data_IF_826824579284
#
_entry.id   IF_826824579284
#
_cell.length_a   1.000
_cell.length_b   1.000
_cell.length_c   1.000
_cell.angle_alpha   90.00
_cell.angle_beta   90.00
_cell.angle_gamma   90.00
#
_symmetry.space_group_name_H-M   'P 1'
#
loop_
_entity.id
_entity.type
_entity.pdbx_description
1 polymer ?
#
# COMPACT_ATOMS: atom_id res chain seq x y z
N UNK A 1 -1.66 -5.13 10.79
CA UNK A 1 -0.90 -4.63 9.73
C UNK A 1 0.62 -5.30 9.75
N UNK A 2 1.08 -5.42 8.71
CA UNK A 2 2.36 -5.86 8.39
C UNK A 2 3.40 -4.76 7.35
N UNK A 3 4.43 -5.26 7.12
CA UNK A 3 5.40 -4.83 6.03
C UNK A 3 5.31 -5.64 5.08
N UNK A 4 5.95 -5.41 3.75
CA UNK A 4 5.68 -6.08 2.50
C UNK A 4 7.15 -5.73 1.94
N UNK A 5 7.65 -6.55 1.19
CA UNK A 5 8.07 -6.04 0.25
C UNK A 5 7.71 -5.40 -1.46
N UNK A 6 7.72 -4.40 -2.06
CA UNK A 6 7.49 -3.77 -3.29
C UNK A 6 8.70 -4.03 -4.29
N UNK A 7 7.92 -4.64 -5.79
CA UNK A 7 9.26 -4.48 -6.75
C UNK A 7 8.22 -3.38 -7.73
N UNK A 8 9.65 -2.50 -8.05
CA UNK A 8 8.96 -1.02 -8.96
C UNK A 8 9.95 -2.05 -10.29
N UNK A 9 9.31 -1.93 -11.49
CA UNK A 9 9.76 -2.06 -12.78
C UNK A 9 9.48 -1.10 -13.53
N UNK A 10 10.08 -0.95 -14.40
CA UNK A 10 9.93 -0.02 -15.67
C UNK A 10 9.86 -1.13 -16.45
N UNK A 11 8.24 -0.11 -17.41
CA UNK A 11 8.22 -1.38 -18.90
C UNK A 11 7.78 -0.23 -19.65
N UNK A 12 8.38 -0.38 -20.93
CA UNK A 12 7.85 0.25 -22.26
C UNK A 12 6.56 0.17 -22.18
N UNK A 13 6.05 1.61 -22.43
CA UNK A 13 4.49 1.78 -22.68
C UNK A 13 4.12 1.08 -23.64
N UNK A 14 3.86 -0.13 -23.83
CA UNK A 14 3.12 -0.54 -25.37
C UNK A 14 2.27 -1.53 -25.16
N UNK A 15 1.37 -2.11 -25.61
CA UNK A 15 0.15 -2.96 -25.65
C UNK A 15 1.37 -4.62 -25.45
N UNK A 16 0.65 -5.15 -24.63
CA UNK A 16 1.54 -6.40 -24.25
C UNK A 16 2.07 -6.13 -23.43
N UNK A 17 3.24 -5.91 -23.09
CA UNK A 17 4.45 -5.99 -22.47
C UNK A 17 4.13 -5.66 -21.37
N UNK A 18 2.91 -5.07 -20.31
CA UNK A 18 2.60 -5.86 -19.13
C UNK A 18 2.07 -6.99 -18.83
N UNK A 19 0.94 -7.61 -20.19
CA UNK A 19 0.66 -8.59 -20.38
C UNK A 19 1.78 -9.91 -20.46
N UNK A 20 3.23 -9.90 -21.00
CA UNK A 20 4.22 -10.77 -21.30
C UNK A 20 4.55 -10.60 -19.56
N UNK A 21 4.67 -9.84 -18.88
CA UNK A 21 5.72 -9.90 -17.53
C UNK A 21 4.36 -10.20 -16.99
N UNK A 22 3.64 -10.14 -15.96
CA UNK A 22 2.29 -10.83 -15.83
C UNK A 22 2.24 -12.27 -15.77
N UNK A 23 2.69 -12.67 -17.23
CA UNK A 23 2.32 -14.61 -17.67
C UNK A 23 4.04 -14.97 -17.52
N UNK A 24 4.76 -14.36 -17.34
CA UNK A 24 5.94 -14.79 -16.98
C UNK A 24 6.16 -15.26 -15.57
N UNK A 25 5.56 -14.09 -14.39
CA UNK A 25 5.03 -14.09 -12.91
C UNK A 25 4.12 -15.45 -12.79
N UNK A 26 3.03 -15.34 -13.53
CA UNK A 26 2.12 -16.74 -13.65
C UNK A 26 2.76 -17.97 -13.81
N UNK A 27 3.35 -18.35 -14.86
CA UNK A 27 4.40 -19.49 -15.29
C UNK A 27 5.28 -19.60 -13.83
N UNK A 28 5.72 -18.47 -13.38
CA UNK A 28 6.27 -18.56 -12.18
C UNK A 28 5.79 -18.91 -10.72
N UNK A 29 4.61 -19.36 -10.67
CA UNK A 29 3.57 -19.49 -9.82
C UNK A 29 3.50 -18.19 -9.35
N UNK A 30 3.99 -16.93 -9.04
CA UNK A 30 3.89 -15.66 -8.03
C UNK A 30 2.68 -15.28 -8.17
N UNK A 31 2.01 -14.95 -7.26
CA UNK A 31 0.76 -14.02 -7.17
C UNK A 31 1.40 -12.77 -6.41
N UNK A 32 0.39 -12.02 -6.54
CA UNK A 32 0.66 -10.30 -5.65
C UNK A 32 -0.61 -10.07 -5.01
N UNK A 33 -0.62 -9.03 -3.91
CA UNK A 33 -1.65 -8.42 -3.16
C UNK A 33 -1.88 -7.50 -3.31
N UNK A 34 -1.31 -6.64 -4.61
CA UNK A 34 -1.48 -5.10 -4.84
C UNK A 34 -0.32 -5.27 -6.19
N UNK A 35 -0.95 -4.06 -7.39
CA UNK A 35 -0.32 -3.81 -8.52
C UNK A 35 -0.99 -2.66 -8.70
N UNK A 36 -0.27 -1.38 -9.02
CA UNK A 36 -0.46 -0.39 -9.61
C UNK A 36 0.32 0.30 -10.80
N UNK A 37 -0.17 0.55 -12.10
CA UNK A 37 0.70 1.14 -13.15
C UNK A 37 0.31 2.46 -12.58
N UNK A 38 1.92 3.35 -12.59
CA UNK A 38 1.83 4.98 -13.17
C UNK A 38 2.48 5.09 -14.48
N UNK A 39 2.01 6.19 -14.88
CA UNK A 39 2.37 6.89 -15.91
C UNK A 39 3.04 7.65 -15.98
N UNK A 40 4.28 7.11 -16.86
CA UNK A 40 5.78 8.02 -17.23
C UNK A 40 6.26 8.36 -18.78
N UNK A 41 5.61 8.91 -19.46
CA UNK A 41 5.32 8.89 -20.83
C UNK A 41 5.66 7.88 -21.68
N UNK A 42 6.71 7.69 -22.22
CA UNK A 42 7.13 6.57 -22.97
C UNK A 42 7.50 4.93 -22.40
N UNK A 43 7.40 5.26 -20.70
CA UNK A 43 7.85 3.99 -19.69
C UNK A 43 6.26 4.32 -19.47
N UNK A 44 6.10 2.90 -18.17
CA UNK A 44 5.39 3.23 -17.25
C UNK A 44 6.28 2.28 -16.47
N UNK A 45 5.94 2.85 -14.95
CA UNK A 45 6.41 2.05 -13.82
C UNK A 45 5.37 1.23 -12.99
N UNK A 46 5.59 -0.49 -12.82
CA UNK A 46 4.58 -1.28 -12.83
C UNK A 46 5.03 -1.45 -11.20
N UNK A 47 4.40 -1.42 -9.97
CA UNK A 47 4.81 -0.77 -8.53
C UNK A 47 3.52 -2.98 -8.44
N UNK A 48 4.44 -3.55 -7.81
CA UNK A 48 3.49 -4.80 -6.99
C UNK A 48 4.46 -5.34 -5.89
N UNK A 49 3.08 -5.92 -5.19
CA UNK A 49 3.41 -6.85 -3.78
C UNK A 49 3.29 -8.30 -4.32
N UNK A 50 4.41 -8.73 -4.50
CA UNK A 50 4.48 -10.23 -4.77
C UNK A 50 3.87 -11.10 -3.09
N UNK A 51 3.19 -12.13 -3.43
CA UNK A 51 3.26 -12.95 -2.38
C UNK A 51 4.24 -13.95 -2.06
N UNK A 52 5.43 -14.31 -3.01
CA UNK A 52 7.07 -14.71 -2.83
C UNK A 52 7.55 -13.13 -3.37
N UNK A 53 8.63 -12.88 -2.65
CA UNK A 53 9.19 -11.71 -3.00
C UNK A 53 10.94 -12.73 -3.85
N UNK A 54 11.14 -13.46 -3.57
CA UNK A 54 12.58 -14.18 -4.20
C UNK A 54 11.73 -14.76 -5.02
N UNK A 55 10.64 -15.70 -5.39
CA UNK A 55 10.36 -16.16 -6.43
C UNK A 55 10.26 -15.36 -7.66
N UNK A 56 8.99 -14.28 -7.37
CA UNK A 56 9.18 -13.04 -7.79
C UNK A 56 10.45 -11.89 -8.97
N UNK A 57 11.51 -12.22 -7.90
CA UNK A 57 12.57 -11.61 -8.51
C UNK A 57 13.07 -12.60 -9.07
N UNK A 58 13.49 -13.57 -9.22
CA UNK A 58 13.97 -15.27 -10.08
C UNK A 58 13.54 -14.80 -11.01
N UNK A 59 11.90 -14.85 -11.56
CA UNK A 59 11.22 -14.51 -12.09
C UNK A 59 12.08 -13.23 -13.35
N UNK A 60 11.59 -12.34 -12.95
CA UNK A 60 12.24 -10.88 -13.52
C UNK A 60 13.54 -10.95 -13.93
N UNK A 61 14.34 -11.37 -12.76
CA UNK A 61 15.85 -11.76 -13.07
C UNK A 61 15.78 -12.50 -14.61
N UNK A 62 15.05 -13.70 -14.69
CA UNK A 62 14.97 -14.72 -15.81
C UNK A 62 14.71 -14.10 -17.42
N UNK A 63 14.29 -13.15 -16.80
CA UNK A 63 13.58 -12.43 -18.21
C UNK A 63 14.67 -10.91 -18.26
N UNK A 64 15.80 -10.91 -17.67
CA UNK A 64 16.55 -9.68 -18.08
C UNK A 64 15.58 -8.25 -17.61
N UNK A 65 14.86 -8.65 -16.85
CA UNK A 65 14.03 -7.36 -16.25
C UNK A 65 14.53 -6.72 -15.13
N UNK A 66 15.00 -5.23 -15.68
CA UNK A 66 15.74 -4.51 -14.35
C UNK A 66 14.42 -3.83 -13.02
N UNK A 67 14.72 -3.82 -11.78
CA UNK A 67 13.37 -3.74 -10.76
C UNK A 67 14.25 -2.85 -9.78
N UNK A 68 13.43 -2.20 -8.67
CA UNK A 68 13.80 -1.92 -7.57
C UNK A 68 12.92 -2.66 -6.71
N UNK A 69 13.62 -2.29 -5.38
CA UNK A 69 12.61 -3.22 -4.23
C UNK A 69 12.46 -2.44 -3.33
N UNK A 70 11.59 -1.99 -2.53
CA UNK A 70 11.37 -0.83 -1.39
C UNK A 70 9.90 -1.84 -0.32
N UNK A 71 10.65 -1.35 0.77
CA UNK A 71 9.39 -1.79 1.94
C UNK A 71 8.71 -0.72 2.25
N UNK A 72 7.52 -1.20 2.03
CA UNK A 72 6.07 -0.76 2.57
C UNK A 72 5.50 -0.94 3.63
N UNK A 73 4.22 -0.57 3.61
CA UNK A 73 2.91 -1.02 4.51
C UNK A 73 2.34 -1.25 3.88
N UNK A 74 1.28 -2.82 4.81
CA UNK A 74 -0.09 -2.94 3.97
C UNK A 74 -0.54 -2.47 5.34
N UNK A 75 -1.57 -1.70 5.15
CA UNK A 75 -2.91 -1.26 5.70
C UNK A 75 -4.06 -1.74 5.42
N UNK A 76 -4.63 -2.55 6.19
CA UNK A 76 -6.66 -2.78 6.11
C UNK A 76 -7.31 -1.29 6.35
N UNK A 77 -7.67 -0.75 5.13
CA UNK A 77 -8.97 0.32 5.12
C UNK A 77 -10.16 0.10 4.92
N UNK A 78 -10.79 -0.03 6.53
CA UNK A 78 -12.58 -0.49 6.44
C UNK A 78 -12.98 0.75 4.87
N UNK A 79 -14.26 -0.31 4.36
CA UNK A 79 -14.84 0.31 3.72
C UNK A 79 -15.64 1.23 4.12
N UNK A 80 -15.50 2.72 4.63
CA UNK A 80 -15.42 3.83 5.29
C UNK A 80 -15.42 5.18 4.30
N UNK A 81 -16.60 6.04 4.43
CA UNK A 81 -16.13 7.04 4.25
C UNK A 81 -15.11 8.21 4.86
N UNK A 82 -13.53 8.35 4.35
CA UNK A 82 -12.68 9.04 5.44
C UNK A 82 -12.43 8.02 5.73
N UNK A 83 -12.27 6.99 5.79
CA UNK A 83 -11.19 5.70 6.42
C UNK A 83 -9.60 6.05 6.21
N UNK A 84 -9.43 5.98 4.87
CA UNK A 84 -7.56 5.99 4.72
C UNK A 84 -7.81 7.38 4.76
N UNK A 85 -8.26 8.73 5.18
CA UNK A 85 -7.90 10.04 5.69
C UNK A 85 -7.30 10.22 7.06
N UNK A 86 -8.17 9.07 7.83
CA UNK A 86 -7.93 8.88 9.32
C UNK A 86 -6.05 8.26 9.08
N UNK A 87 -6.00 7.38 8.28
CA UNK A 87 -4.56 6.46 8.61
C UNK A 87 -3.70 7.70 7.92
N UNK A 88 -3.67 8.90 7.41
CA UNK A 88 -3.18 9.70 6.72
C UNK A 88 -3.04 10.45 8.45
N UNK A 89 -4.30 11.10 8.53
CA UNK A 89 -3.97 12.43 9.48
C UNK A 89 -2.98 11.55 11.11
N UNK A 90 -2.77 10.17 11.11
CA UNK A 90 -2.02 9.74 12.04
C UNK A 90 -0.51 9.80 12.19
N UNK A 91 -0.51 9.40 10.40
CA UNK A 91 0.58 9.67 9.99
C UNK A 91 1.59 11.47 9.91
N UNK A 92 0.78 12.33 9.74
CA UNK A 92 0.75 13.49 9.72
C UNK A 92 1.10 13.72 11.27
N UNK A 93 0.44 13.58 11.90
CA UNK A 93 0.50 13.90 13.77
C UNK A 93 1.76 13.88 14.11
N UNK A 94 2.63 12.50 13.51
CA UNK A 94 4.04 11.96 14.12
C UNK A 94 5.02 12.74 12.99
N UNK A 95 4.69 13.37 12.32
CA UNK A 95 5.80 14.02 11.36
C UNK A 95 6.39 12.82 9.71
N UNK A 96 5.25 11.79 9.77
CA UNK A 96 5.86 10.85 8.99
C UNK A 96 5.88 11.20 7.27
N UNK A 97 5.78 11.18 6.55
CA UNK A 97 6.08 11.57 5.10
C UNK A 97 5.36 10.38 4.37
N UNK A 98 4.41 10.54 3.52
CA UNK A 98 3.82 9.56 2.43
C UNK A 98 4.14 9.46 1.12
N UNK A 99 5.80 8.96 0.90
CA UNK A 99 6.36 8.93 -0.67
C UNK A 99 5.44 8.73 -1.59
N UNK A 100 4.57 7.57 -1.16
CA UNK A 100 3.37 7.22 -2.57
C UNK A 100 2.63 6.33 -1.99
N UNK A 101 1.32 6.20 -2.12
CA UNK A 101 0.05 5.05 -1.80
C UNK A 101 -0.42 4.48 -3.36
N UNK A 102 -1.23 3.16 -2.85
CA UNK A 102 -2.42 3.18 -3.63
C UNK A 102 -2.94 1.70 -3.00
N UNK A 103 -4.26 2.23 -3.35
CA UNK A 103 -5.24 0.51 -3.02
C UNK A 103 -5.20 -0.60 -3.75
N UNK A 104 -5.28 -1.65 -3.15
CA UNK A 104 -5.59 -2.93 -4.03
C UNK A 104 -6.53 -3.42 -3.11
N UNK A 105 -7.63 -3.45 -4.73
CA UNK A 105 -8.84 -4.16 -4.01
C UNK A 105 -8.99 -5.60 -3.05
N UNK A 106 -9.47 -5.46 -2.04
CA UNK A 106 -9.33 -6.65 -0.83
C UNK A 106 -10.20 -8.11 -1.75
N UNK A 107 -9.33 -9.40 -2.11
CA UNK A 107 -9.61 -10.53 -2.33
C UNK A 107 -10.81 -11.13 -1.53
N UNK A 108 -11.87 -10.89 -1.20
CA UNK A 108 -13.10 -11.81 -0.68
C UNK A 108 -14.45 -10.64 -1.21
N UNK A 109 -15.70 -11.66 -0.34
CA UNK A 109 -16.94 -11.03 -0.82
C UNK A 109 -17.57 -10.14 0.26
N UNK A 110 -17.67 -8.55 -0.27
CA UNK A 110 -18.46 -8.10 -0.11
C UNK A 110 -18.53 -7.53 1.46
N UNK A 111 -17.40 -8.19 2.14
CA UNK A 111 -17.44 -7.45 3.53
C UNK A 111 -16.02 -6.91 4.40
N UNK A 112 -15.04 -7.25 3.40
CA UNK A 112 -13.59 -7.15 3.98
C UNK A 112 -12.90 -5.90 3.15
N UNK A 113 -12.86 -4.78 3.85
CA UNK A 113 -12.17 -3.33 3.63
C UNK A 113 -11.00 -3.55 2.35
N UNK A 114 -10.86 -2.40 1.94
CA UNK A 114 -9.47 -2.60 0.64
C UNK A 114 -8.16 -2.52 1.88
N UNK A 115 -7.15 -3.47 1.08
CA UNK A 115 -5.59 -2.69 1.40
C UNK A 115 -4.45 -2.26 0.57
N UNK A 116 -4.41 -0.98 1.72
CA UNK A 116 -3.70 0.62 1.03
C UNK A 116 -2.15 -0.24 1.57
N UNK A 117 -1.58 -0.13 0.21
CA UNK A 117 0.01 0.08 0.44
C UNK A 117 0.55 1.56 0.71
N UNK A 118 1.59 1.44 1.31
CA UNK A 118 2.03 2.71 1.44
C UNK A 118 3.45 2.99 1.85
N UNK A 119 4.28 3.45 1.21
CA UNK A 119 5.50 4.34 1.54
C UNK A 119 5.56 5.40 1.91
N UNK A 120 6.04 5.16 3.33
CA UNK A 120 6.84 6.44 4.27
C UNK A 120 8.18 5.87 4.10
N UNK A 121 8.74 7.47 4.60
CA UNK A 121 10.00 7.76 5.07
C UNK A 121 10.65 6.83 6.07
N UNK A 122 9.88 6.57 7.31
CA UNK A 122 10.37 5.65 9.04
C UNK A 122 8.96 4.67 8.72
N UNK A 123 9.31 3.66 8.32
CA UNK A 123 8.64 2.29 8.50
C UNK A 123 8.43 2.31 9.95
N UNK A 124 9.65 1.87 10.70
CA UNK A 124 9.53 1.28 12.41
C UNK A 124 8.40 2.84 12.88
N UNK A 125 8.90 3.73 12.74
CA UNK A 125 7.77 4.64 13.36
C UNK A 125 6.44 4.46 12.94
N UNK A 126 6.23 4.24 11.72
CA UNK A 126 4.67 4.28 10.98
C UNK A 126 3.90 3.10 11.36
N UNK A 127 4.92 1.93 12.08
CA UNK A 127 4.41 0.39 12.43
C UNK A 127 3.87 1.16 14.09
N UNK A 128 5.12 1.76 14.59
CA UNK A 128 4.20 2.15 16.33
C UNK A 128 2.92 2.74 15.93
N UNK A 129 3.11 4.15 15.49
CA UNK A 129 1.84 4.92 15.41
C UNK A 129 0.35 4.34 14.77
N UNK A 130 0.38 3.29 13.73
CA UNK A 130 -0.58 2.84 13.21
C UNK A 130 -1.09 1.55 14.24
N UNK A 131 0.16 1.54 14.77
CA UNK A 131 -0.35 -0.07 15.89
C UNK A 131 -1.19 0.18 16.84
N UNK A 132 -0.57 1.45 18.00
CA UNK A 132 -1.12 2.54 19.14
C UNK A 132 -2.30 2.91 18.74
N UNK A 133 -3.07 3.13 17.55
CA UNK A 133 -4.30 3.51 17.48
C UNK A 133 -5.20 2.80 17.09
N UNK A 134 -5.39 1.72 17.23
CA UNK A 134 -6.34 0.19 17.19
C UNK A 134 -6.64 -0.05 18.49
N UNK A 135 -5.99 0.57 19.65
CA UNK A 135 -6.21 0.38 21.48
C UNK A 135 -6.39 1.62 21.31
N UNK A 136 -8.06 1.73 21.95
CA UNK A 136 -8.89 2.98 22.58
C UNK A 136 -8.92 4.09 21.81
N UNK A 137 -10.00 4.47 21.35
CA UNK A 137 -10.33 5.77 21.62
C UNK A 137 -11.60 5.85 21.88
N UNK A 138 -11.62 5.19 23.57
CA UNK A 138 -12.84 5.95 24.65
C UNK A 138 -12.17 6.89 25.06
N UNK A 139 -11.64 8.15 24.48
CA UNK A 139 -11.43 8.95 25.25
C UNK A 139 -12.54 10.03 25.44
N UNK A 140 -13.30 10.19 26.19
CA UNK A 140 -14.69 11.01 26.93
C UNK A 140 -13.97 12.27 26.32
N UNK A 141 -15.12 12.77 25.57
CA UNK A 141 -14.64 14.50 25.40
C UNK A 141 -15.25 15.43 26.26
N UNK A 142 -14.49 16.17 26.88
CA UNK A 142 -14.57 16.97 28.15
C UNK A 142 -16.09 17.56 27.90
N UNK A 143 -16.99 17.79 28.82
CA UNK A 143 -18.41 17.99 28.99
C UNK A 143 -18.60 19.31 28.39
N UNK A 144 -19.18 19.71 27.21
CA UNK A 144 -19.71 20.52 26.82
C UNK A 144 -20.17 21.63 28.03
N UNK A 145 -20.05 22.34 28.78
CA UNK A 145 -19.78 23.29 29.46
C UNK A 145 -21.69 24.05 28.61
N UNK A 146 -22.75 24.50 29.41
CA UNK A 146 -23.53 25.02 28.71
C UNK A 146 -23.38 26.39 29.11
N UNK A 147 -23.26 27.08 27.92
CA UNK A 147 -23.00 28.63 27.71
C UNK A 147 -24.49 29.22 28.14
N UNK A 148 -24.36 30.04 29.32
CA UNK A 148 -25.22 30.68 30.10
C UNK A 148 -26.52 30.80 29.52
N UNK A 149 -27.36 30.36 30.27
CA UNK A 149 -28.71 31.48 30.20
C UNK A 149 -28.71 32.87 30.73
N UNK A 150 -29.22 33.55 29.69
CA UNK A 150 -29.93 34.59 29.82
C UNK A 150 -30.58 35.16 28.93
#
# INVERSE_FOLDING_TARGET
>A
MQTAKQLSVSLVNKPGRLAAMLGALGKGKVNFRALSVMDSGDRGTVRFVPDDFTAAAEVLNGMNVRYDAADVLLVEVPNQSGAFRKVCEKLAADHLNIDYAYCALGGGNGTKGSVAVIKVNDLARAQKVLSEGTASTKKKLPGRRPVHAR
#
